data_IF_338876711895
#
_entry.id   IF_338876711895
#
_cell.length_a   1.000
_cell.length_b   1.000
_cell.length_c   1.000
_cell.angle_alpha   90.00
_cell.angle_beta   90.00
_cell.angle_gamma   90.00
#
_symmetry.space_group_name_H-M   'P 1'
#
loop_
_entity.id
_entity.type
_entity.pdbx_description
1 polymer ?
#
# COMPACT_ATOMS: atom_id res chain seq x y z
N UNK A 1 -12.47 79.83 44.66
CA UNK A 1 -12.76 80.96 43.26
C UNK A 1 -13.09 80.07 42.53
N UNK A 2 -14.52 80.31 42.28
CA UNK A 2 -15.05 81.06 41.31
C UNK A 2 -15.48 80.07 40.13
N UNK A 3 -16.92 79.89 39.60
CA UNK A 3 -17.58 79.67 38.67
C UNK A 3 -17.12 78.86 37.44
N UNK A 4 -18.13 77.62 37.40
CA UNK A 4 -18.89 77.25 36.47
C UNK A 4 -19.36 78.05 34.90
N UNK A 5 -20.00 77.74 33.71
CA UNK A 5 -20.88 76.80 33.82
C UNK A 5 -21.69 76.10 32.72
N UNK A 6 -22.57 75.46 32.26
CA UNK A 6 -23.21 75.57 31.32
C UNK A 6 -23.52 74.49 29.90
N UNK A 7 -24.63 74.21 29.85
CA UNK A 7 -25.91 73.58 29.79
C UNK A 7 -26.60 73.01 28.93
N UNK A 8 -27.70 72.17 29.03
CA UNK A 8 -28.98 71.73 28.38
C UNK A 8 -29.18 71.16 26.84
N UNK A 9 -29.71 70.32 26.52
CA UNK A 9 -31.03 69.73 26.69
C UNK A 9 -32.46 70.62 26.13
N UNK A 10 -32.99 70.27 25.30
CA UNK A 10 -33.85 69.03 25.58
C UNK A 10 -34.75 68.20 24.18
N UNK A 11 -35.60 67.03 24.92
CA UNK A 11 -36.85 66.53 24.48
C UNK A 11 -37.62 66.21 23.18
N UNK A 12 -38.02 64.82 23.17
CA UNK A 12 -39.41 64.52 22.63
C UNK A 12 -40.12 64.32 21.54
N UNK A 13 -40.30 63.28 20.85
CA UNK A 13 -41.80 62.62 20.66
C UNK A 13 -41.75 61.47 20.64
N UNK A 14 -42.44 60.11 21.01
CA UNK A 14 -43.33 60.21 21.41
C UNK A 14 -44.33 59.20 20.08
N UNK A 15 -45.04 58.04 20.47
CA UNK A 15 -45.92 57.00 19.88
C UNK A 15 -45.89 56.76 18.37
N UNK A 16 -46.22 56.02 17.63
CA UNK A 16 -47.47 54.88 18.33
C UNK A 16 -47.47 53.93 17.90
N UNK A 17 -48.41 52.14 18.81
CA UNK A 17 -49.06 51.21 18.13
C UNK A 17 -48.59 49.87 17.41
N UNK A 18 -48.51 48.76 17.45
CA UNK A 18 -49.11 47.79 16.74
C UNK A 18 -50.63 47.17 16.15
N UNK A 19 -50.66 46.03 15.52
CA UNK A 19 -49.99 45.27 14.97
C UNK A 19 -50.29 44.54 13.41
N UNK A 20 -49.65 43.21 13.24
CA UNK A 20 -50.40 42.34 12.81
C UNK A 20 -50.54 42.14 11.34
N UNK A 21 -50.26 40.75 10.86
CA UNK A 21 -50.66 39.87 9.60
C UNK A 21 -50.91 40.58 8.33
N UNK A 22 -50.11 39.92 7.27
CA UNK A 22 -50.65 38.61 6.63
C UNK A 22 -49.11 37.71 5.86
N UNK A 23 -49.53 36.82 5.12
CA UNK A 23 -48.87 35.67 4.12
C UNK A 23 -48.47 36.85 3.08
N UNK A 24 -47.07 36.48 2.34
CA UNK A 24 -46.91 36.02 1.35
C UNK A 24 -45.25 35.24 0.97
N UNK A 25 -45.57 33.97 0.21
CA UNK A 25 -44.64 33.42 -0.28
C UNK A 25 -44.26 33.53 -1.96
N UNK A 26 -43.09 34.23 -2.25
CA UNK A 26 -42.44 33.48 -3.51
C UNK A 26 -41.06 33.13 -3.74
N UNK A 27 -41.39 31.89 -4.34
CA UNK A 27 -40.61 31.74 -5.51
C UNK A 27 -38.65 31.49 -5.02
N UNK A 28 -38.73 30.24 -4.90
CA UNK A 28 -38.52 29.09 -5.62
C UNK A 28 -37.11 29.31 -6.48
N UNK A 29 -35.70 29.90 -5.93
CA UNK A 29 -35.17 30.34 -6.87
C UNK A 29 -33.95 28.77 -7.28
N UNK A 30 -34.52 29.28 -8.95
CA UNK A 30 -33.39 28.01 -9.62
C UNK A 30 -32.22 28.48 -9.71
N UNK A 31 -31.44 28.46 -8.77
CA UNK A 31 -30.02 28.48 -9.52
C UNK A 31 -29.64 27.66 -10.32
N UNK A 32 -29.28 28.52 -11.25
CA UNK A 32 -28.63 27.76 -12.50
C UNK A 32 -27.73 26.53 -12.78
N UNK A 33 -27.96 25.61 -13.87
CA UNK A 33 -26.87 24.41 -13.51
C UNK A 33 -25.64 25.20 -14.32
N UNK A 34 -24.26 25.42 -13.56
CA UNK A 34 -23.20 25.48 -14.21
C UNK A 34 -22.86 24.60 -15.12
N UNK A 35 -22.34 24.31 -16.38
CA UNK A 35 -22.02 23.36 -16.70
C UNK A 35 -20.59 22.71 -16.03
N UNK A 36 -20.46 21.07 -15.90
CA UNK A 36 -19.42 20.77 -15.25
C UNK A 36 -19.79 19.41 -16.14
N UNK A 37 -19.97 19.05 -17.04
CA UNK A 37 -19.28 18.88 -18.34
C UNK A 37 -18.59 18.28 -19.03
N UNK A 38 -17.62 17.42 -19.41
CA UNK A 38 -17.29 16.33 -17.68
C UNK A 38 -16.01 15.61 -18.13
N UNK A 39 -15.54 14.98 -16.79
CA UNK A 39 -14.40 14.08 -16.85
C UNK A 39 -15.42 12.67 -17.38
N UNK A 40 -15.19 12.47 -18.62
CA UNK A 40 -15.31 10.80 -18.78
C UNK A 40 -14.99 10.04 -18.08
N UNK A 41 -15.45 9.08 -17.23
CA UNK A 41 -14.87 7.76 -17.08
C UNK A 41 -14.96 6.73 -18.27
N UNK A 42 -13.74 6.19 -18.82
CA UNK A 42 -13.57 5.53 -19.82
C UNK A 42 -13.81 3.97 -19.07
N UNK A 43 -15.25 3.67 -19.37
CA UNK A 43 -15.39 2.07 -18.95
C UNK A 43 -14.97 1.62 -20.03
N UNK A 44 -13.55 0.71 -20.20
CA UNK A 44 -13.44 -0.54 -21.73
C UNK A 44 -14.28 -1.61 -21.05
N UNK A 45 -15.47 -1.72 -22.17
CA UNK A 45 -15.58 -3.24 -22.27
C UNK A 45 -14.93 -4.16 -22.75
N UNK A 46 -14.87 -5.49 -22.34
CA UNK A 46 -14.09 -6.32 -23.14
C UNK A 46 -14.77 -7.16 -23.62
N UNK A 47 -14.64 -7.02 -25.44
CA UNK A 47 -15.72 -7.97 -26.23
C UNK A 47 -14.65 -7.13 -27.51
N UNK A 48 -14.50 -8.59 -28.41
CA UNK A 48 -14.10 -8.26 -29.92
C UNK A 48 -12.63 -8.43 -30.77
N UNK A 49 -11.89 -8.80 -31.24
CA UNK A 49 -10.71 -8.42 -31.37
C UNK A 49 -9.94 -9.64 -32.01
N UNK A 50 -10.72 -10.71 -33.07
CA UNK A 50 -10.39 -11.44 -33.56
C UNK A 50 -9.51 -10.67 -34.79
N UNK A 51 -8.31 -10.88 -35.03
CA UNK A 51 -7.37 -10.67 -36.04
C UNK A 51 -7.33 -11.28 -37.70
N UNK A 52 -8.20 -10.89 -38.33
CA UNK A 52 -8.15 -11.64 -39.71
C UNK A 52 -7.14 -10.58 -40.90
N UNK A 53 -6.22 -11.28 -41.51
CA UNK A 53 -5.54 -11.09 -42.81
C UNK A 53 -5.82 -10.02 -43.93
N UNK A 54 -5.54 -9.18 -44.55
CA UNK A 54 -5.93 -8.93 -45.84
C UNK A 54 -5.02 -9.31 -47.22
N UNK A 55 -5.08 -9.49 -48.18
CA UNK A 55 -4.87 -10.28 -49.15
C UNK A 55 -4.84 -8.62 -49.91
N UNK A 56 -3.51 -9.35 -50.83
CA UNK A 56 -3.54 -8.02 -52.22
C UNK A 56 -4.81 -7.77 -52.92
N UNK A 57 -4.14 -5.96 -54.01
CA UNK A 57 -5.14 -6.07 -54.94
C UNK A 57 -4.37 -6.14 -56.23
N UNK A 58 -5.46 -6.09 -57.71
CA UNK A 58 -4.33 -6.49 -59.01
C UNK A 58 -4.16 -5.22 -59.42
N UNK A 59 -3.48 -5.44 -60.40
CA UNK A 59 -2.88 -4.77 -61.81
C UNK A 59 -3.70 -3.97 -62.68
N UNK A 60 -3.08 -2.81 -63.17
CA UNK A 60 -3.47 -2.18 -64.49
C UNK A 60 -3.02 -0.64 -65.10
N UNK A 61 -2.19 -0.69 -66.09
CA UNK A 61 -2.71 0.30 -66.52
C UNK A 61 -1.25 1.57 -66.70
N UNK A 62 -0.34 1.99 -67.92
CA UNK A 62 0.18 3.14 -67.93
C UNK A 62 -0.28 4.01 -69.42
N UNK A 63 0.27 5.19 -69.70
CA UNK A 63 1.71 5.23 -69.75
C UNK A 63 2.63 6.52 -70.03
N UNK A 64 3.95 6.97 -69.81
CA UNK A 64 5.01 7.90 -70.60
C UNK A 64 4.59 8.80 -71.21
N UNK A 65 5.79 9.85 -71.30
CA UNK A 65 7.00 9.39 -71.40
C UNK A 65 7.92 10.86 -71.24
N UNK A 66 9.10 10.13 -71.13
CA UNK A 66 10.84 10.90 -71.25
C UNK A 66 11.04 12.03 -71.80
N UNK A 67 12.52 12.43 -71.56
CA UNK A 67 13.40 11.23 -71.81
C UNK A 67 15.15 12.12 -71.22
N UNK A 68 16.19 10.77 -71.49
CA UNK A 68 17.52 11.60 -70.88
C UNK A 68 18.36 10.75 -70.17
N UNK A 69 19.78 10.23 -71.18
CA UNK A 69 20.50 9.62 -71.07
C UNK A 69 21.94 10.12 -71.38
N UNK A 70 23.16 9.15 -70.97
CA UNK A 70 23.78 8.19 -71.68
C UNK A 70 24.52 7.01 -70.59
N UNK A 71 25.10 5.79 -70.95
CA UNK A 71 26.02 5.14 -70.30
C UNK A 71 27.35 4.88 -71.01
N UNK A 72 28.52 4.66 -70.08
CA UNK A 72 29.43 3.77 -70.56
C UNK A 72 30.33 3.11 -68.98
N UNK A 73 31.14 2.26 -68.55
CA UNK A 73 31.82 0.99 -69.63
C UNK A 73 32.76 0.14 -68.36
N UNK A 74 32.75 -1.30 -69.12
CA UNK A 74 33.95 -2.24 -68.08
C UNK A 74 34.98 -1.94 -67.55
N UNK A 75 35.37 -2.60 -66.98
CA UNK A 75 36.59 -3.86 -66.55
C UNK A 75 36.19 -4.65 -65.22
N UNK A 76 36.99 -6.03 -65.43
CA UNK A 76 37.88 -7.08 -65.35
C UNK A 76 39.17 -6.89 -64.28
N UNK A 77 39.92 -7.50 -64.06
CA UNK A 77 40.23 -9.07 -63.93
C UNK A 77 40.53 -9.76 -62.79
N UNK A 78 40.73 -11.09 -62.77
CA UNK A 78 41.65 -12.23 -61.38
C UNK A 78 41.80 -11.69 -60.38
N UNK A 79 42.04 -13.15 -59.57
CA UNK A 79 42.22 -14.35 -58.94
C UNK A 79 43.15 -14.44 -58.37
N UNK A 80 43.34 -15.54 -57.28
CA UNK A 80 42.92 -16.83 -56.76
C UNK A 80 43.25 -17.31 -55.65
N UNK A 81 42.20 -18.46 -55.21
CA UNK A 81 42.42 -19.42 -54.48
C UNK A 81 42.98 -18.96 -52.60
N UNK A 82 42.01 -19.94 -51.84
CA UNK A 82 42.23 -21.19 -51.27
C UNK A 82 42.80 -22.37 -50.94
N UNK A 83 43.19 -23.03 -49.89
CA UNK A 83 42.19 -23.36 -49.53
C UNK A 83 42.01 -24.06 -48.14
N UNK A 84 40.62 -24.42 -47.66
CA UNK A 84 39.94 -25.62 -46.94
C UNK A 84 40.40 -25.98 -45.10
N UNK A 85 39.81 -26.45 -44.30
CA UNK A 85 38.25 -27.12 -44.54
C UNK A 85 38.39 -28.29 -42.61
N UNK A 86 37.31 -28.34 -41.87
CA UNK A 86 36.75 -29.10 -41.11
C UNK A 86 36.35 -28.42 -39.44
N UNK A 87 35.68 -28.54 -38.79
CA UNK A 87 34.30 -30.53 -38.52
C UNK A 87 35.52 -30.68 -37.59
N UNK A 88 35.11 -31.30 -36.41
CA UNK A 88 33.21 -31.35 -35.85
C UNK A 88 33.50 -31.60 -34.28
N UNK A 89 32.74 -31.12 -33.66
CA UNK A 89 31.88 -31.76 -32.70
C UNK A 89 32.19 -33.03 -31.58
N UNK A 90 32.52 -32.69 -30.15
CA UNK A 90 31.56 -33.52 -29.40
C UNK A 90 31.35 -32.80 -27.78
N UNK A 91 30.28 -33.87 -27.58
CA UNK A 91 30.08 -33.01 -25.81
C UNK A 91 30.68 -34.25 -24.93
N UNK A 92 30.69 -33.89 -23.86
CA UNK A 92 29.80 -34.95 -22.72
C UNK A 92 31.09 -35.24 -21.54
N UNK A 93 30.61 -34.96 -19.84
CA UNK A 93 31.20 -35.65 -18.85
C UNK A 93 32.76 -35.78 -18.61
N UNK A 94 33.14 -36.14 -17.25
CA UNK A 94 32.92 -36.69 -16.00
C UNK A 94 33.03 -35.37 -14.75
N UNK A 95 32.66 -36.34 -13.70
CA UNK A 95 32.35 -35.63 -12.31
C UNK A 95 33.78 -36.06 -11.57
N UNK A 96 34.23 -35.69 -10.31
CA UNK A 96 34.87 -35.96 -8.57
C UNK A 96 36.63 -36.02 -9.46
N UNK A 97 37.41 -36.02 -8.00
CA UNK A 97 37.04 -36.26 -6.80
C UNK A 97 37.92 -35.08 -5.73
N UNK A 98 37.80 -35.64 -4.38
CA UNK A 98 38.76 -34.88 -3.65
C UNK A 98 39.75 -34.90 -2.66
N UNK A 99 40.45 -34.40 -1.76
CA UNK A 99 41.91 -34.65 -0.93
C UNK A 99 42.95 -34.22 -1.89
N UNK A 100 43.84 -33.79 -0.94
CA UNK A 100 44.21 -33.97 0.75
C UNK A 100 44.59 -32.51 1.08
N UNK A 101 44.36 -32.17 2.64
CA UNK A 101 45.52 -31.70 3.31
C UNK A 101 46.68 -31.31 3.20
N UNK A 102 47.63 -30.07 3.99
CA UNK A 102 47.38 -30.27 5.31
C UNK A 102 47.49 -29.06 6.59
N UNK A 103 47.95 -29.32 7.61
CA UNK A 103 47.35 -28.86 9.40
C UNK A 103 48.34 -27.65 8.97
N UNK A 104 47.40 -26.37 10.30
CA UNK A 104 48.39 -26.28 11.62
C UNK A 104 47.26 -24.90 12.04
N UNK A 105 46.68 -25.62 13.17
CA UNK A 105 47.38 -24.89 14.85
C UNK A 105 47.67 -23.58 15.22
N UNK A 106 47.14 -23.19 15.91
CA UNK A 106 46.67 -23.37 17.47
C UNK A 106 45.66 -22.99 18.78
N UNK A 107 44.97 -23.77 19.38
CA UNK A 107 44.71 -23.39 20.34
C UNK A 107 44.43 -22.19 21.36
N UNK A 108 43.63 -21.55 22.38
CA UNK A 108 42.64 -22.20 23.29
C UNK A 108 41.64 -21.42 23.85
N UNK A 109 40.26 -21.69 23.80
CA UNK A 109 40.08 -22.20 25.54
C UNK A 109 37.87 -21.81 24.86
N UNK A 110 37.51 -22.61 25.99
CA UNK A 110 37.24 -22.92 26.92
C UNK A 110 36.46 -23.21 28.28
N UNK A 111 34.82 -23.49 28.18
CA UNK A 111 33.64 -23.82 28.90
C UNK A 111 33.20 -25.01 28.90
N UNK A 112 32.78 -25.60 29.36
CA UNK A 112 31.95 -26.91 29.84
C UNK A 112 31.14 -27.13 30.27
N UNK A 113 30.28 -28.06 30.19
CA UNK A 113 28.98 -29.27 30.71
C UNK A 113 27.70 -28.51 31.71
N UNK A 114 26.40 -29.50 31.48
CA UNK A 114 27.05 -30.55 31.38
C UNK A 114 25.55 -31.23 30.68
N UNK A 115 25.27 -32.40 30.46
CA UNK A 115 24.12 -33.25 29.71
C UNK A 115 24.31 -34.54 30.74
N UNK A 116 22.54 -34.89 31.27
CA UNK A 116 22.48 -36.28 31.96
C UNK A 116 20.61 -36.45 31.81
N UNK A 117 19.56 -36.97 32.10
CA UNK A 117 19.90 -38.44 31.74
C UNK A 117 18.90 -39.01 31.04
N UNK A 118 18.93 -40.55 30.58
CA UNK A 118 18.20 -41.83 29.84
C UNK A 118 16.74 -41.90 30.69
N UNK A 119 15.33 -42.05 30.10
CA UNK A 119 15.77 -43.14 29.71
C UNK A 119 13.63 -43.65 29.10
N UNK A 120 13.66 -44.53 28.43
CA UNK A 120 13.83 -45.48 27.23
C UNK A 120 13.00 -45.40 26.02
N UNK A 121 13.17 -46.62 25.22
CA UNK A 121 12.33 -46.63 24.04
C UNK A 121 11.48 -47.53 23.65
N UNK A 122 10.36 -47.60 22.72
CA UNK A 122 9.54 -48.81 22.59
C UNK A 122 9.20 -48.97 20.82
N UNK A 123 9.56 -49.79 20.28
CA UNK A 123 9.67 -49.59 18.54
C UNK A 123 8.25 -50.35 17.38
N UNK A 124 7.79 -48.86 16.86
CA UNK A 124 7.21 -49.04 15.70
C UNK A 124 6.33 -50.36 15.76
N UNK A 125 4.84 -50.43 15.16
CA UNK A 125 4.58 -50.78 14.26
C UNK A 125 3.67 -50.09 13.06
N UNK A 126 3.19 -50.26 11.97
CA UNK A 126 2.41 -49.38 10.96
C UNK A 126 1.16 -49.53 10.67
N UNK A 127 0.54 -48.45 9.75
CA UNK A 127 -0.36 -48.34 8.46
C UNK A 127 -1.56 -49.62 9.06
N UNK A 128 -2.78 -49.06 8.21
CA UNK A 128 -3.21 -47.89 7.53
C UNK A 128 -4.64 -47.40 7.82
N UNK A 129 -4.94 -46.43 6.98
CA UNK A 129 -6.30 -45.63 6.75
C UNK A 129 -7.11 -47.05 6.40
N UNK A 130 -8.71 -46.46 6.77
CA UNK A 130 -9.73 -46.32 5.65
C UNK A 130 -10.66 -45.48 6.05
N UNK A 131 -10.56 -44.03 4.62
CA UNK A 131 -12.06 -43.73 4.89
C UNK A 131 -13.43 -44.41 3.97
N UNK A 132 -14.65 -44.13 3.29
CA UNK A 132 -15.60 -44.21 4.06
C UNK A 132 -16.72 -44.54 3.83
N UNK A 133 -17.82 -44.58 4.52
CA UNK A 133 -18.94 -45.22 4.29
C UNK A 133 -20.52 -44.49 4.60
N UNK A 134 -20.95 -44.45 3.50
CA UNK A 134 -22.38 -43.13 3.44
C UNK A 134 -23.36 -44.10 3.98
N UNK A 135 -24.53 -43.89 4.06
CA UNK A 135 -25.99 -43.96 4.27
C UNK A 135 -26.13 -44.77 6.02
N UNK A 136 -27.21 -44.47 6.16
CA UNK A 136 -28.99 -44.61 6.15
C UNK A 136 -29.64 -43.86 7.98
N UNK A 137 -30.52 -43.19 7.16
CA UNK A 137 -31.86 -42.83 8.33
C UNK A 137 -32.58 -44.16 8.82
N UNK A 138 -32.55 -43.99 9.91
CA UNK A 138 -33.63 -44.91 10.50
C UNK A 138 -34.28 -44.42 11.35
N UNK A 139 -35.14 -44.42 11.98
CA UNK A 139 -36.72 -43.85 13.45
C UNK A 139 -36.80 -45.37 13.92
N UNK A 140 -36.68 -44.70 14.78
CA UNK A 140 -38.31 -44.98 16.53
C UNK A 140 -37.61 -44.40 17.46
N UNK A 141 -39.02 -43.83 18.02
CA UNK A 141 -40.17 -43.43 18.79
C UNK A 141 -39.86 -44.48 19.80
N UNK A 142 -40.57 -44.04 21.33
CA UNK A 142 -40.75 -44.90 22.47
C UNK A 142 -40.04 -44.23 23.32
N UNK A 143 -40.04 -43.30 24.43
CA UNK A 143 -41.52 -42.63 25.39
C UNK A 143 -40.63 -44.36 26.69
N UNK A 144 -40.41 -43.08 27.87
CA UNK A 144 -40.79 -42.50 28.86
C UNK A 144 -39.75 -42.72 30.26
N UNK A 145 -39.63 -41.18 30.18
CA UNK A 145 -38.73 -40.78 31.88
C UNK A 145 -38.44 -39.26 32.17
N UNK A 146 -39.64 -38.97 33.43
CA UNK A 146 -39.63 -37.97 33.77
C UNK A 146 -38.64 -37.61 34.92
N UNK A 147 -37.90 -36.34 34.61
CA UNK A 147 -37.02 -35.92 35.73
C UNK A 147 -36.90 -34.80 35.76
N UNK A 148 -37.56 -33.92 36.73
CA UNK A 148 -37.88 -32.81 36.93
C UNK A 148 -36.57 -31.38 37.23
N UNK A 149 -36.19 -31.40 36.45
CA UNK A 149 -34.97 -30.39 36.66
C UNK A 149 -35.53 -28.91 36.37
N UNK A 150 -35.70 -27.79 37.46
CA UNK A 150 -35.65 -26.64 37.19
C UNK A 150 -34.98 -25.55 36.60
N UNK A 151 -35.77 -24.85 36.02
CA UNK A 151 -34.65 -23.76 35.08
C UNK A 151 -33.99 -23.09 35.70
N UNK A 152 -32.52 -23.26 35.17
CA UNK A 152 -31.70 -22.75 35.87
C UNK A 152 -31.25 -21.30 35.77
N UNK A 153 -32.08 -20.71 36.63
CA UNK A 153 -31.71 -19.20 36.37
C UNK A 153 -30.81 -18.47 36.17
N UNK A 154 -31.38 -18.19 35.13
CA UNK A 154 -30.76 -16.61 34.67
C UNK A 154 -28.88 -15.78 34.60
N UNK A 155 -28.55 -16.60 33.70
CA UNK A 155 -26.59 -16.27 33.14
C UNK A 155 -26.62 -15.37 32.10
N UNK A 156 -26.53 -14.23 32.82
CA UNK A 156 -25.89 -12.92 31.90
C UNK A 156 -25.88 -13.11 30.38
N UNK A 157 -25.75 -11.89 30.20
CA UNK A 157 -26.42 -11.09 28.82
C UNK A 157 -25.94 -11.39 27.35
N UNK A 158 -26.63 -11.25 26.35
CA UNK A 158 -26.00 -11.73 24.93
C UNK A 158 -25.25 -10.29 24.67
N UNK A 159 -24.23 -9.97 24.98
CA UNK A 159 -23.65 -8.59 25.04
C UNK A 159 -24.04 -8.42 23.03
N UNK A 160 -23.91 -7.56 22.50
CA UNK A 160 -23.88 -7.35 21.35
C UNK A 160 -22.87 -7.21 20.21
N UNK A 161 -22.24 -7.92 19.28
CA UNK A 161 -21.21 -7.87 18.15
C UNK A 161 -20.85 -6.02 18.45
N UNK A 162 -21.54 -5.35 18.83
CA UNK A 162 -20.95 -3.90 18.83
C UNK A 162 -20.75 -4.00 20.12
N UNK A 163 -20.85 -3.98 21.06
CA UNK A 163 -20.54 -4.07 22.43
C UNK A 163 -19.56 -4.36 22.61
N UNK A 164 -19.16 -5.85 22.32
CA UNK A 164 -18.07 -6.59 22.66
C UNK A 164 -17.07 -5.85 21.36
N UNK A 165 -17.53 -5.45 20.58
CA UNK A 165 -15.95 -4.21 20.18
C UNK A 165 -15.81 -3.53 20.75
N UNK A 166 -16.77 -2.42 21.44
CA UNK A 166 -16.65 -1.22 22.18
C UNK A 166 -16.04 -1.50 23.47
N UNK A 167 -16.04 -2.84 23.60
CA UNK A 167 -15.38 -3.04 25.54
C UNK A 167 -13.37 -3.39 24.62
N UNK A 168 -13.82 -3.67 23.52
CA UNK A 168 -12.73 -4.41 23.16
C UNK A 168 -11.50 -3.03 22.79
N UNK A 169 -12.25 -2.09 21.75
CA UNK A 169 -11.22 -1.07 21.64
C UNK A 169 -11.14 -0.23 22.40
N UNK A 170 -11.61 -0.25 23.30
CA UNK A 170 -11.65 0.82 24.89
C UNK A 170 -10.58 0.18 25.56
N UNK A 171 -10.35 -1.29 25.77
CA UNK A 171 -9.44 -1.97 26.81
C UNK A 171 -8.06 -1.82 25.60
N UNK A 172 -8.02 -1.62 24.72
CA UNK A 172 -6.57 -1.41 23.83
C UNK A 172 -6.40 0.10 24.06
N UNK A 173 -6.77 0.78 24.33
CA UNK A 173 -6.78 2.26 24.60
C UNK A 173 -7.24 3.02 23.22
N UNK A 174 -8.25 2.22 22.57
CA UNK A 174 -8.59 3.51 21.66
C UNK A 174 -9.76 4.17 21.70
N UNK A 175 -9.80 5.24 21.91
CA UNK A 175 -10.67 6.48 22.60
C UNK A 175 -11.66 6.26 21.55
N UNK A 176 -12.60 5.92 21.88
CA UNK A 176 -14.44 6.09 21.47
C UNK A 176 -14.76 7.40 21.16
N UNK A 177 -15.08 8.13 20.40
CA UNK A 177 -15.68 8.96 19.93
C UNK A 177 -17.57 8.96 19.51
N UNK A 178 -18.34 9.89 20.24
CA UNK A 178 -19.55 9.77 19.91
C UNK A 178 -20.16 11.36 18.60
N UNK A 179 -20.80 10.18 17.78
CA UNK A 179 -21.46 10.51 16.49
C UNK A 179 -21.29 12.22 16.55
N UNK A 180 -22.26 12.64 17.54
CA UNK A 180 -21.89 14.41 17.66
C UNK A 180 -20.40 15.19 17.57
N UNK A 181 -19.30 14.25 17.83
CA UNK A 181 -17.84 14.88 17.81
C UNK A 181 -17.63 14.44 16.70
N UNK A 182 -17.98 13.39 15.86
CA UNK A 182 -17.27 13.17 14.35
C UNK A 182 -18.11 14.06 13.72
N UNK A 183 -19.34 14.63 13.70
CA UNK A 183 -20.31 15.37 12.91
C UNK A 183 -19.89 16.74 13.15
N UNK A 184 -19.67 17.15 14.40
CA UNK A 184 -18.90 18.07 14.47
C UNK A 184 -17.52 18.55 13.25
N UNK A 185 -16.53 17.53 13.58
CA UNK A 185 -15.22 17.36 12.74
C UNK A 185 -15.78 17.64 11.01
N UNK A 186 -17.08 16.98 10.80
CA UNK A 186 -17.22 17.39 9.15
C UNK A 186 -17.58 18.84 8.60
N UNK A 187 -18.72 19.49 9.47
CA UNK A 187 -18.94 20.56 9.64
C UNK A 187 -18.61 21.58 9.83
N UNK A 188 -17.19 21.43 9.99
CA UNK A 188 -16.22 22.58 10.50
C UNK A 188 -14.83 22.41 9.22
N UNK A 189 -15.15 21.88 8.35
CA UNK A 189 -14.25 21.98 6.91
C UNK A 189 -13.92 20.48 6.26
N UNK A 190 -15.25 20.06 5.63
CA UNK A 190 -15.50 18.97 4.79
C UNK A 190 -14.74 19.05 3.44
N UNK A 191 -13.98 18.38 2.63
CA UNK A 191 -13.56 18.03 1.43
C UNK A 191 -13.75 16.47 1.52
N UNK A 192 -14.40 15.93 0.37
CA UNK A 192 -14.25 14.92 -0.01
C UNK A 192 -13.11 14.59 -0.77
N UNK A 193 -12.26 13.37 -0.19
CA UNK A 193 -11.16 12.74 -0.61
C UNK A 193 -10.96 11.12 -1.19
N UNK A 194 -12.10 10.72 -1.27
CA UNK A 194 -12.32 9.60 -2.18
C UNK A 194 -13.39 8.56 -1.29
N UNK A 195 -13.90 7.34 -2.32
CA UNK A 195 -14.19 6.50 -1.84
C UNK A 195 -13.73 5.25 -2.58
N UNK A 196 -14.22 3.98 -1.82
CA UNK A 196 -13.68 2.52 -2.70
C UNK A 196 -14.43 1.55 -2.13
N UNK A 197 -13.40 0.28 -2.49
CA UNK A 197 -14.30 -0.85 -1.62
C UNK A 197 -14.91 -1.28 -0.34
N UNK A 198 -14.43 -0.23 0.42
CA UNK A 198 -14.16 -0.24 2.08
C UNK A 198 -15.43 0.59 2.60
N UNK A 199 -15.92 1.64 1.93
CA UNK A 199 -16.58 3.01 2.03
C UNK A 199 -16.30 4.64 1.58
N UNK A 200 -16.30 5.18 2.23
CA UNK A 200 -16.11 6.74 1.83
C UNK A 200 -14.97 7.17 2.77
N UNK A 201 -14.29 8.38 1.98
CA UNK A 201 -12.91 8.99 3.07
C UNK A 201 -13.15 10.70 2.94
N UNK A 202 -13.83 11.55 3.85
CA UNK A 202 -13.38 12.68 3.52
C UNK A 202 -12.22 13.79 5.04
N UNK A 203 -12.04 15.13 4.67
CA UNK A 203 -10.97 15.68 5.09
C UNK A 203 -12.04 16.23 6.45
N UNK A 204 -11.44 16.58 7.69
CA UNK A 204 -12.66 17.01 8.60
C UNK A 204 -11.35 18.28 9.14
N UNK A 205 -11.52 18.64 10.09
CA UNK A 205 -10.94 19.42 11.20
C UNK A 205 -11.55 19.21 13.05
N UNK A 206 -9.94 18.55 13.65
CA UNK A 206 -10.81 18.16 14.68
C UNK A 206 -11.14 20.02 15.63
N UNK A 207 -12.48 20.18 16.08
CA UNK A 207 -13.18 21.84 16.66
C UNK A 207 -12.04 21.52 17.90
N UNK A 208 -11.52 20.74 18.71
CA UNK A 208 -10.69 21.35 19.75
C UNK A 208 -9.39 21.44 19.84
N UNK A 209 -8.81 20.83 18.75
CA UNK A 209 -7.53 20.76 18.57
C UNK A 209 -6.80 21.74 17.37
N UNK A 210 -7.94 22.41 16.46
CA UNK A 210 -8.00 22.93 15.18
C UNK A 210 -6.99 22.15 14.04
N UNK A 211 -6.84 20.58 14.28
CA UNK A 211 -6.11 19.97 13.26
C UNK A 211 -7.07 19.32 12.45
N UNK A 212 -6.21 19.27 11.31
CA UNK A 212 -6.58 18.27 10.11
C UNK A 212 -6.74 17.33 10.02
N UNK A 213 -8.15 16.30 9.86
CA UNK A 213 -8.30 14.75 10.31
C UNK A 213 -9.10 14.41 8.93
N UNK A 214 -8.29 13.30 8.87
CA UNK A 214 -9.70 12.26 8.29
C UNK A 214 -10.30 11.35 8.80
N UNK A 215 -11.69 11.33 8.07
CA UNK A 215 -12.99 10.30 8.63
C UNK A 215 -12.94 9.30 7.43
N UNK A 216 -12.57 8.09 7.78
CA UNK A 216 -12.97 7.17 6.92
C UNK A 216 -14.59 6.37 7.34
N UNK A 217 -15.38 6.49 6.74
CA UNK A 217 -16.54 5.49 7.01
C UNK A 217 -16.86 4.25 6.15
N UNK A 218 -17.14 3.58 7.07
CA UNK A 218 -16.99 1.89 6.47
C UNK A 218 -18.28 1.28 6.01
N UNK A 219 -18.82 0.37 5.13
CA UNK A 219 -20.22 -0.08 5.16
C UNK A 219 -20.66 -1.04 6.74
N UNK A 220 -21.65 -0.42 6.71
CA UNK A 220 -22.19 -0.78 8.18
C UNK A 220 -22.01 -2.06 8.22
N UNK A 221 -22.00 -2.84 7.54
CA UNK A 221 -21.55 -4.46 7.62
C UNK A 221 -19.96 -4.78 8.09
N UNK A 222 -18.90 -4.04 7.47
CA UNK A 222 -17.41 -3.93 8.00
C UNK A 222 -17.24 -3.41 9.45
N UNK A 223 -17.58 -3.77 10.22
CA UNK A 223 -17.64 -4.01 11.86
C UNK A 223 -15.96 -4.29 11.92
N UNK A 224 -15.95 -5.49 11.35
CA UNK A 224 -14.45 -6.26 12.00
C UNK A 224 -13.66 -5.58 10.89
N UNK A 225 -13.37 -5.31 9.78
CA UNK A 225 -12.32 -4.20 9.56
C UNK A 225 -11.93 -2.84 9.85
N UNK A 226 -13.18 -2.19 10.67
CA UNK A 226 -13.46 -1.29 11.11
C UNK A 226 -12.32 -0.90 12.71
N UNK A 227 -12.66 -2.50 12.94
CA UNK A 227 -11.91 -2.97 14.00
C UNK A 227 -10.49 -3.30 14.18
N UNK A 228 -10.61 -4.14 12.88
CA UNK A 228 -8.87 -4.37 12.85
C UNK A 228 -7.91 -3.37 12.15
N UNK A 229 -8.25 -2.77 11.63
CA UNK A 229 -7.73 -1.69 11.51
C UNK A 229 -7.81 -0.26 12.25
N UNK A 230 -8.24 -0.14 12.92
CA UNK A 230 -7.83 0.54 14.47
C UNK A 230 -7.22 -0.04 15.55
N UNK A 231 -7.47 -1.40 15.47
CA UNK A 231 -6.12 -2.22 16.34
C UNK A 231 -4.68 -1.85 15.67
N UNK A 232 -4.74 -2.01 14.27
CA UNK A 232 -3.54 -2.03 13.76
C UNK A 232 -2.97 -0.52 14.21
N UNK A 233 -3.93 0.50 13.73
CA UNK A 233 -3.14 2.04 13.89
C UNK A 233 -2.78 2.09 15.91
N UNK A 234 -3.60 1.67 16.11
CA UNK A 234 -3.15 1.64 18.07
C UNK A 234 -1.77 0.79 18.46
N UNK A 235 -1.50 -0.28 17.77
CA UNK A 235 -0.58 -0.45 17.79
C UNK A 235 0.60 -0.21 17.15
N UNK A 236 0.52 0.18 16.18
CA UNK A 236 1.75 0.88 15.05
C UNK A 236 2.07 1.75 15.08
N UNK A 237 1.37 2.90 15.58
CA UNK A 237 1.48 4.29 15.82
C UNK A 237 2.49 4.61 16.34
N UNK A 238 3.30 5.64 15.48
CA UNK A 238 5.38 5.64 16.15
C UNK A 238 5.97 5.72 14.87
N UNK A 239 5.52 4.23 14.77
CA UNK A 239 6.41 3.60 13.86
C UNK A 239 5.98 3.85 12.24
N UNK A 240 6.27 5.23 11.75
CA UNK A 240 5.62 6.16 10.80
C UNK A 240 4.22 5.63 10.05
N UNK A 241 3.69 5.50 10.70
CA UNK A 241 1.87 5.35 10.64
C UNK A 241 1.25 6.34 10.83
N UNK A 242 0.28 6.43 10.15
CA UNK A 242 -0.99 7.47 10.20
C UNK A 242 -1.41 7.71 12.07
N UNK A 243 -1.32 8.75 12.45
CA UNK A 243 -2.25 8.92 13.88
C UNK A 243 -2.95 8.71 14.01
N UNK A 244 -4.01 7.69 14.99
CA UNK A 244 -5.21 7.76 15.17
C UNK A 244 -5.31 8.83 16.50
N UNK A 245 -6.76 9.11 15.66
CA UNK A 245 -7.63 10.20 16.87
C UNK A 245 -8.51 9.36 17.80
N UNK A 246 -9.74 8.19 16.95
CA UNK A 246 -10.15 7.76 17.59
C UNK A 246 -11.37 6.89 16.64
N UNK A 247 -12.37 6.03 17.58
CA UNK A 247 -13.22 5.64 16.65
C UNK A 247 -14.80 5.49 17.22
N UNK A 248 -15.81 6.28 16.22
CA UNK A 248 -17.30 6.33 16.48
C UNK A 248 -17.52 4.82 15.47
N UNK A 249 -18.39 4.37 16.53
CA UNK A 249 -18.99 2.88 16.52
C UNK A 249 -20.21 3.05 15.84
N UNK A 250 -21.02 4.11 15.99
CA UNK A 250 -22.58 3.86 15.92
C UNK A 250 -22.40 4.54 14.36
N UNK A 251 -21.54 5.48 13.72
CA UNK A 251 -21.41 5.46 12.46
C UNK A 251 -20.42 4.75 11.67
N UNK A 252 -19.84 3.94 12.21
CA UNK A 252 -18.75 2.88 11.50
C UNK A 252 -17.58 4.07 11.24
N UNK A 253 -16.92 5.01 11.55
CA UNK A 253 -16.43 5.83 11.36
C UNK A 253 -14.77 5.63 12.01
N UNK A 254 -13.75 5.42 11.48
CA UNK A 254 -12.14 5.97 11.91
C UNK A 254 -11.81 7.12 11.54
N UNK A 255 -11.41 7.49 12.49
CA UNK A 255 -10.48 9.03 12.43
C UNK A 255 -9.57 8.98 12.90
N UNK A 256 -8.66 10.00 12.09
CA UNK A 256 -6.94 9.61 11.60
C UNK A 256 -6.25 11.46 11.61
N UNK A 257 -5.13 11.44 11.90
CA UNK A 257 -4.77 12.91 11.55
C UNK A 257 -4.49 13.20 10.15
N UNK A 258 -5.13 13.94 9.15
CA UNK A 258 -4.28 14.58 7.76
C UNK A 258 -3.09 14.46 7.90
N UNK A 259 -2.44 13.40 6.92
CA UNK A 259 -1.14 12.86 6.87
C UNK A 259 -0.59 13.78 5.60
N UNK A 260 -1.13 14.30 4.39
CA UNK A 260 -0.89 15.68 3.53
C UNK A 260 -1.34 14.40 2.09
N UNK A 261 -1.15 14.84 0.71
CA UNK A 261 -1.26 14.29 -0.55
C UNK A 261 -0.90 12.93 -0.46
N UNK A 262 -1.42 12.18 -1.40
CA UNK A 262 -0.90 10.53 -1.54
C UNK A 262 0.62 10.82 -2.37
N UNK A 263 1.31 10.09 -2.08
CA UNK A 263 2.64 10.01 -2.57
C UNK A 263 2.62 9.98 -4.42
N UNK A 264 1.90 9.51 -4.69
CA UNK A 264 1.11 9.18 -5.88
C UNK A 264 1.11 10.65 -6.77
N UNK A 265 0.24 11.41 -6.05
CA UNK A 265 -0.16 12.79 -6.42
C UNK A 265 1.34 13.88 -5.66
N UNK A 266 2.23 13.51 -5.04
CA UNK A 266 3.46 14.25 -4.70
C UNK A 266 4.58 13.88 -5.92
N UNK A 267 4.27 12.38 -5.99
CA UNK A 267 5.22 12.28 -7.31
C UNK A 267 4.89 12.50 -8.82
N UNK A 268 3.71 12.67 -9.22
CA UNK A 268 2.89 13.01 -10.07
C UNK A 268 3.32 15.03 -10.80
N UNK A 269 3.14 15.46 -9.16
CA UNK A 269 3.37 17.14 -9.35
C UNK A 269 5.27 17.27 -9.16
N UNK A 270 5.92 16.09 -10.04
CA UNK A 270 6.96 16.69 -9.84
C UNK A 270 8.22 16.67 -9.34
N UNK A 271 8.02 16.06 -7.99
CA UNK A 271 8.74 15.81 -6.77
C UNK A 271 10.46 15.73 -7.38
N UNK A 272 11.72 15.89 -7.06
CA UNK A 272 12.90 15.80 -7.40
C UNK A 272 13.28 14.76 -7.19
N UNK A 273 14.21 13.75 -7.68
CA UNK A 273 14.59 12.68 -7.12
C UNK A 273 15.32 12.62 -6.01
N UNK A 274 15.72 13.60 -5.73
CA UNK A 274 16.63 13.61 -4.01
C UNK A 274 15.22 13.65 -2.49
N UNK A 275 14.11 14.36 -2.76
CA UNK A 275 13.03 14.03 -2.45
C UNK A 275 12.55 12.88 -2.36
N UNK A 276 12.67 12.32 -3.21
CA UNK A 276 11.94 11.20 -3.69
C UNK A 276 12.62 10.06 -2.84
N UNK A 277 13.81 9.76 -2.80
CA UNK A 277 14.72 9.14 -2.04
C UNK A 277 14.38 9.16 -0.52
N UNK A 278 14.38 10.49 -0.11
CA UNK A 278 13.64 10.68 1.48
C UNK A 278 12.46 10.24 1.76
N UNK A 279 11.75 10.70 0.80
CA UNK A 279 10.74 9.69 0.68
C UNK A 279 10.67 8.08 0.60
N UNK A 280 11.38 7.34 0.08
CA UNK A 280 11.48 6.08 0.03
C UNK A 280 12.08 5.50 1.38
N UNK A 281 13.22 6.06 2.23
CA UNK A 281 13.99 5.60 2.75
C UNK A 281 12.86 6.09 4.14
N UNK A 282 11.74 6.97 4.37
CA UNK A 282 11.23 6.97 5.51
C UNK A 282 10.18 5.97 5.33
N UNK A 283 9.86 5.65 4.21
CA UNK A 283 9.27 4.55 4.14
C UNK A 283 9.43 3.27 4.06
N UNK A 284 10.56 2.75 3.99
CA UNK A 284 11.30 1.60 4.05
C UNK A 284 11.85 1.61 5.57
N UNK A 285 12.29 2.77 6.39
CA UNK A 285 12.03 2.46 8.20
C UNK A 285 10.81 2.17 8.24
N UNK A 286 9.75 2.74 7.98
CA UNK A 286 8.52 2.77 8.96
C UNK A 286 8.25 1.51 8.73
N UNK A 287 8.24 0.62 7.10
CA UNK A 287 8.11 -0.44 6.93
C UNK A 287 8.95 -1.87 7.63
N UNK A 288 9.41 -1.30 8.10
CA UNK A 288 10.83 -2.22 8.48
C UNK A 288 10.67 -2.59 10.01
N UNK A 289 10.30 -1.11 10.72
CA UNK A 289 9.70 -0.85 11.47
C UNK A 289 8.13 -2.04 12.33
N UNK A 290 7.42 -1.66 11.48
CA UNK A 290 5.90 -2.61 11.34
C UNK A 290 6.85 -4.56 11.45
N UNK A 291 7.63 -4.64 10.63
CA UNK A 291 7.92 -5.72 10.52
C UNK A 291 8.97 -6.34 12.05
N UNK A 292 9.69 -5.39 12.42
CA UNK A 292 9.97 -5.71 14.00
C UNK A 292 9.22 -5.87 15.00
N UNK A 293 7.76 -5.17 14.50
CA UNK A 293 6.52 -5.07 15.64
C UNK A 293 5.85 -6.82 15.65
N UNK A 294 6.50 -7.46 14.43
CA UNK A 294 5.99 -8.81 14.11
C UNK A 294 4.55 -8.79 13.34
N UNK A 295 4.65 -7.70 12.59
CA UNK A 295 3.50 -7.24 11.39
C UNK A 295 4.09 -7.14 9.94
N UNK A 296 2.98 -6.87 8.96
CA UNK A 296 3.15 -7.10 7.76
C UNK A 296 1.92 -5.83 7.14
N UNK A 297 2.33 -5.02 6.34
CA UNK A 297 1.01 -4.25 5.73
C UNK A 297 0.55 -4.50 4.73
N UNK A 298 1.44 -5.82 3.92
CA UNK A 298 0.59 -6.70 2.75
C UNK A 298 0.36 -5.57 1.28
N UNK A 299 -0.01 -3.46 1.90
CA UNK A 299 -1.05 -3.03 0.76
C UNK A 299 0.28 -1.70 0.60
N UNK A 300 1.30 -2.22 0.63
CA UNK A 300 2.53 -1.11 0.24
C UNK A 300 2.39 -0.26 -1.01
N UNK A 301 1.82 0.69 -1.43
CA UNK A 301 1.88 1.36 -2.73
C UNK A 301 2.07 3.20 -2.87
N UNK A 302 2.22 3.64 -3.78
CA UNK A 302 1.98 4.96 -3.94
C UNK A 302 0.56 5.97 -3.04
N UNK A 303 -0.36 4.99 -3.18
CA UNK A 303 -1.56 5.67 -2.65
C UNK A 303 -2.21 5.07 -0.90
N UNK A 304 -1.07 4.52 -0.87
CA UNK A 304 -1.16 4.03 0.77
C UNK A 304 0.04 4.78 1.39
N UNK A 305 0.83 5.56 0.97
CA UNK A 305 1.87 6.78 1.62
C UNK A 305 1.11 8.30 1.55
N UNK A 306 1.41 9.17 1.98
CA UNK A 306 0.84 9.88 2.25
C UNK A 306 2.38 10.99 2.51
N UNK A 307 2.39 12.11 1.83
CA UNK A 307 3.61 13.15 1.97
C UNK A 307 2.60 14.39 2.23
N UNK A 308 3.71 14.91 3.44
CA UNK A 308 3.32 16.19 3.83
C UNK A 308 4.64 17.26 3.44
N UNK A 309 4.70 18.02 2.88
CA UNK A 309 5.75 19.43 2.49
C UNK A 309 5.95 19.87 4.11
N UNK A 310 7.37 19.47 4.56
CA UNK A 310 7.73 20.29 5.53
C UNK A 310 9.09 21.37 5.50
N UNK A 311 9.18 22.23 6.34
CA UNK A 311 10.59 23.01 6.20
C UNK A 311 11.40 21.60 6.10
N UNK A 312 11.68 20.76 6.45
CA UNK A 312 12.87 20.01 6.75
C UNK A 312 13.00 18.96 5.31
N UNK A 313 12.10 19.75 4.36
CA UNK A 313 11.72 18.32 3.41
C UNK A 313 10.28 18.01 3.42
N UNK A 314 9.99 16.68 2.20
CA UNK A 314 9.04 16.10 2.39
C UNK A 314 9.45 14.97 3.88
N UNK A 315 7.66 15.08 4.35
CA UNK A 315 7.51 13.51 5.51
C UNK A 315 6.51 12.98 4.73
N UNK A 316 7.03 11.66 4.91
CA UNK A 316 6.53 10.56 4.72
C UNK A 316 5.18 9.77 5.39
N UNK A 317 4.39 9.38 5.71
CA UNK A 317 3.62 8.48 6.18
C UNK A 317 2.87 7.63 6.02
N UNK A 318 2.95 6.21 6.36
CA UNK A 318 1.59 4.93 5.72
C UNK A 318 0.68 5.19 6.31
N UNK A 319 -0.34 4.80 5.07
CA UNK A 319 -2.20 5.05 5.85
C UNK A 319 -2.15 3.44 5.19
N UNK A 320 -3.65 3.22 5.82
CA UNK A 320 -4.65 2.03 5.32
C UNK A 320 -3.86 0.71 5.96
N UNK A 321 -4.36 0.54 7.49
CA UNK A 321 -3.98 -0.82 7.53
C UNK A 321 -4.63 -1.89 7.53
N UNK A 322 -5.43 -1.93 7.02
CA UNK A 322 -6.97 -3.23 6.12
C UNK A 322 -6.54 -4.12 5.68
N UNK A 323 -5.56 -4.48 5.65
CA UNK A 323 -4.61 -5.94 5.44
C UNK A 323 -3.59 -5.97 5.90
N UNK A 324 -3.44 -5.39 7.52
CA UNK A 324 -2.45 -5.55 7.77
C UNK A 324 -2.00 -6.70 8.77
N UNK A 325 -1.54 -7.75 8.75
CA UNK A 325 -1.61 -8.90 9.71
C UNK A 325 -0.22 -9.35 10.40
N UNK A 326 0.17 -10.22 11.74
CA UNK A 326 1.14 -10.65 11.82
C UNK A 326 1.84 -11.49 11.33
N UNK A 327 3.22 -11.46 10.76
CA UNK A 327 3.99 -11.99 10.53
C UNK A 327 3.65 -13.30 10.43
N UNK A 328 3.74 -14.89 9.58
CA UNK A 328 3.18 -15.67 9.57
C UNK A 328 1.46 -16.28 9.03
N UNK A 329 0.53 -14.91 9.20
CA UNK A 329 -0.27 -15.29 8.57
C UNK A 329 -0.82 -15.55 7.24
N UNK A 330 -1.63 -16.25 6.99
CA UNK A 330 -2.09 -17.01 5.66
C UNK A 330 -3.53 -17.24 5.48
N UNK A 331 -4.01 -17.26 3.86
CA UNK A 331 -5.55 -17.14 3.47
C UNK A 331 -6.59 -15.85 4.13
N UNK A 332 -5.59 -14.57 3.90
CA UNK A 332 -6.06 -13.12 4.28
C UNK A 332 -6.50 -12.75 3.08
N UNK A 333 -5.70 -13.13 2.01
CA UNK A 333 -6.62 -12.46 0.78
C UNK A 333 -7.70 -13.67 -0.05
N UNK A 334 -8.46 -13.13 -0.14
CA UNK A 334 -9.58 -14.63 -1.15
C UNK A 334 -8.43 -14.83 -2.66
N UNK A 335 -8.72 -16.09 -2.83
CA UNK A 335 -7.31 -16.76 -3.50
C UNK A 335 -8.35 -17.34 -5.01
N UNK A 336 -9.88 -17.41 -4.25
CA UNK A 336 -10.60 -17.97 -5.70
C UNK A 336 -10.68 -16.72 -6.20
N UNK A 337 -10.52 -17.54 -8.03
CA UNK A 337 -10.30 -16.81 -9.44
C UNK A 337 -9.31 -16.89 -9.65
N UNK A 338 -9.14 -15.92 -11.21
CA UNK A 338 -7.93 -16.05 -12.23
C UNK A 338 -6.77 -15.00 -11.15
N UNK A 339 -5.86 -16.01 -10.63
CA UNK A 339 -4.29 -14.91 -9.65
C UNK A 339 -3.41 -14.30 -10.79
N UNK A 340 -3.72 -14.62 -12.29
CA UNK A 340 -3.01 -13.72 -13.00
C UNK A 340 -3.78 -12.24 -13.26
N UNK A 341 -4.93 -12.59 -13.12
CA UNK A 341 -6.50 -11.22 -13.74
C UNK A 341 -5.63 -10.60 -12.07
N UNK A 342 -5.86 -10.91 -10.83
CA UNK A 342 -5.34 -11.06 -9.58
C UNK A 342 -3.93 -9.94 -9.53
N UNK A 343 -2.78 -10.69 -10.18
CA UNK A 343 -1.73 -10.09 -10.51
C UNK A 343 -1.53 -8.66 -11.21
N UNK A 344 -2.44 -8.77 -12.30
CA UNK A 344 -2.52 -7.93 -13.44
C UNK A 344 -3.18 -6.55 -12.96
N UNK A 345 -4.04 -6.89 -11.77
CA UNK A 345 -5.25 -5.23 -10.89
C UNK A 345 -4.30 -5.23 -9.79
N UNK A 346 -3.68 -5.96 -9.09
CA UNK A 346 -2.85 -5.68 -8.02
C UNK A 346 -1.35 -5.68 -7.62
N UNK A 347 -0.81 -5.19 -9.01
CA UNK A 347 1.12 -5.80 -8.66
C UNK A 347 1.71 -5.86 -8.09
N UNK A 348 1.56 -4.83 -6.87
CA UNK A 348 2.61 -4.59 -5.58
C UNK A 348 1.77 -5.44 -4.68
N UNK A 349 0.96 -6.47 -4.58
CA UNK A 349 0.90 -7.31 -3.67
C UNK A 349 2.00 -9.38 -4.23
N UNK A 350 2.37 -9.08 -3.20
CA UNK A 350 3.44 -10.36 -3.47
C UNK A 350 2.88 -11.60 -3.68
N UNK A 351 3.18 -12.14 -5.06
CA UNK A 351 2.96 -13.43 -5.44
C UNK A 351 2.23 -14.44 -4.53
N UNK A 352 2.95 -15.09 -3.71
CA UNK A 352 2.94 -15.42 -2.51
C UNK A 352 1.55 -15.54 -1.95
N UNK A 353 1.04 -14.31 -1.35
CA UNK A 353 0.11 -13.60 -0.81
C UNK A 353 -1.65 -13.85 -1.60
N UNK A 354 -1.21 -13.75 -3.30
CA UNK A 354 -2.12 -14.13 -3.33
C UNK A 354 -2.44 -15.37 -4.19
N UNK A 355 -1.47 -16.19 -4.68
CA UNK A 355 -1.69 -17.82 -3.82
C UNK A 355 -1.67 -18.49 -2.72
N UNK A 356 -1.59 -17.79 -1.90
CA UNK A 356 -1.47 -18.06 -0.54
C UNK A 356 0.14 -19.58 -0.35
N UNK A 357 0.36 -19.56 -1.44
CA UNK A 357 1.41 -20.65 -0.95
C UNK A 357 2.58 -20.25 -0.04
N UNK A 358 2.82 -19.22 0.66
CA UNK A 358 3.44 -18.65 1.88
C UNK A 358 2.96 -17.84 2.50
N UNK A 359 3.29 -18.16 3.61
CA UNK A 359 2.56 -16.81 4.84
C UNK A 359 2.95 -15.62 4.65
N UNK A 360 2.61 -14.78 5.02
CA UNK A 360 2.93 -12.99 5.00
C UNK A 360 4.29 -13.05 5.91
N UNK A 361 4.75 -11.71 5.29
CA UNK A 361 6.35 -12.31 6.00
C UNK A 361 7.15 -10.97 5.64
N UNK A 362 8.06 -10.32 6.25
CA UNK A 362 8.67 -9.12 5.85
C UNK A 362 8.81 -9.00 3.96
N UNK A 363 9.88 -10.09 3.71
CA UNK A 363 9.66 -10.31 2.42
C UNK A 363 8.61 -10.20 1.44
N UNK A 364 6.95 -10.05 1.88
CA UNK A 364 6.08 -9.71 1.03
C UNK A 364 5.99 -8.06 1.07
N UNK A 365 6.07 -7.33 2.11
CA UNK A 365 6.36 -6.39 2.39
C UNK A 365 7.44 -5.49 1.52
N UNK A 366 8.29 -5.88 1.45
CA UNK A 366 9.41 -5.71 0.67
C UNK A 366 9.58 -5.66 -0.82
N UNK A 367 8.62 -6.62 -1.80
CA UNK A 367 8.37 -6.61 -2.75
C UNK A 367 7.31 -5.76 -3.10
N UNK A 368 6.52 -5.27 -2.18
CA UNK A 368 5.27 -4.03 -2.08
C UNK A 368 5.99 -2.88 -2.41
N UNK A 369 7.15 -2.78 -1.65
CA UNK A 369 7.99 -1.38 -1.31
C UNK A 369 9.09 -0.74 -2.76
N UNK A 370 9.31 -2.56 -3.54
CA UNK A 370 9.98 -2.62 -4.55
C UNK A 370 9.00 -2.04 -6.23
N UNK A 371 7.66 -1.94 -5.53
CA UNK A 371 6.65 -1.95 -6.44
C UNK A 371 6.40 -0.23 -6.29
N UNK A 372 6.51 0.39 -4.75
CA UNK A 372 6.38 1.84 -4.49
C UNK A 372 7.49 2.62 -5.02
N UNK A 373 8.77 2.10 -5.13
CA UNK A 373 9.84 2.53 -6.07
C UNK A 373 9.65 2.93 -7.23
N UNK A 374 9.26 1.62 -8.05
CA UNK A 374 8.83 2.00 -9.55
C UNK A 374 8.01 3.03 -9.61
N UNK A 375 7.20 3.65 -9.26
CA UNK A 375 6.77 4.74 -9.44
C UNK A 375 6.69 5.84 -9.36
N UNK A 376 8.15 6.36 -8.93
CA UNK A 376 9.04 7.34 -8.99
C UNK A 376 9.39 7.62 -10.07
N UNK A 377 9.14 9.40 -10.60
CA UNK A 377 9.34 9.38 -12.05
C UNK A 377 11.03 9.58 -12.22
N UNK A 378 11.61 8.74 -13.34
CA UNK A 378 12.75 8.90 -14.00
C UNK A 378 14.01 8.22 -12.75
N UNK A 379 13.88 7.72 -12.39
CA UNK A 379 14.57 6.60 -11.45
C UNK A 379 15.40 6.05 -12.29
N UNK A 380 15.07 4.88 -13.44
CA UNK A 380 15.37 4.05 -13.91
C UNK A 380 16.32 4.71 -14.75
N UNK A 381 16.06 5.84 -15.28
CA UNK A 381 17.09 6.88 -16.66
C UNK A 381 18.42 7.63 -16.14
N UNK A 382 18.23 7.52 -14.28
CA UNK A 382 19.62 7.99 -13.82
C UNK A 382 20.68 7.04 -13.82
N UNK A 383 21.73 7.69 -14.71
CA UNK A 383 23.25 7.18 -15.16
C UNK A 383 23.56 6.41 -13.84
N UNK A 384 24.06 5.01 -14.11
CA UNK A 384 25.21 5.08 -13.06
C UNK A 384 26.29 5.52 -12.39
N UNK A 385 26.34 6.83 -12.03
CA UNK A 385 27.06 7.71 -12.04
C UNK A 385 28.48 6.52 -10.74
N UNK A 386 27.89 5.64 -9.70
CA UNK A 386 28.27 5.10 -8.64
C UNK A 386 27.64 4.33 -8.38
N UNK A 387 28.56 3.11 -7.38
CA UNK A 387 28.60 1.99 -6.61
C UNK A 387 27.03 1.70 -6.28
N UNK A 388 25.97 3.24 -5.52
CA UNK A 388 24.85 3.36 -4.41
C UNK A 388 23.70 3.27 -5.88
N UNK A 389 24.24 3.73 -6.90
CA UNK A 389 22.91 3.78 -7.89
C UNK A 389 23.03 2.13 -8.54
N UNK A 390 24.32 1.55 -9.27
CA UNK A 390 23.97 0.34 -8.96
C UNK A 390 23.07 -0.41 -8.03
N UNK A 391 23.67 -0.69 -6.97
CA UNK A 391 23.10 -1.29 -5.94
C UNK A 391 21.94 -1.47 -6.21
N UNK A 392 20.85 0.40 -5.66
CA UNK A 392 19.79 0.81 -6.00
C UNK A 392 18.93 -0.32 -7.00
N UNK A 393 19.68 -0.04 -8.28
CA UNK A 393 19.09 -0.75 -9.26
C UNK A 393 18.57 -2.32 -8.99
N UNK A 394 19.97 -3.27 -8.65
CA UNK A 394 19.86 -4.40 -8.65
C UNK A 394 19.10 -4.64 -6.89
N UNK A 395 18.97 -4.11 -6.17
CA UNK A 395 18.13 -4.20 -5.07
C UNK A 395 16.49 -4.38 -5.15
N UNK A 396 16.08 -3.45 -6.33
CA UNK A 396 14.70 -3.48 -6.87
C UNK A 396 14.37 -4.16 -7.95
N UNK A 397 15.12 -4.84 -8.69
CA UNK A 397 15.57 -6.08 -9.10
C UNK A 397 14.96 -7.43 -8.29
N UNK A 398 16.17 -7.80 -7.19
CA UNK A 398 16.30 -8.77 -6.81
C UNK A 398 14.78 -8.40 -5.52
N UNK A 399 14.44 -7.36 -4.74
CA UNK A 399 12.98 -7.47 -4.10
C UNK A 399 11.88 -7.44 -5.18
N UNK A 400 11.56 -7.81 -6.46
CA UNK A 400 10.71 -8.47 -7.08
C UNK A 400 10.62 -9.66 -7.20
N UNK A 401 11.83 -10.77 -7.17
CA UNK A 401 11.86 -11.87 -7.10
C UNK A 401 10.74 -12.48 -6.76
N UNK A 402 10.55 -13.70 -7.36
CA UNK A 402 8.60 -14.54 -7.17
C UNK A 402 8.78 -14.87 -5.49
N UNK A 403 9.61 -15.61 -5.62
CA UNK A 403 10.24 -16.77 -4.09
C UNK A 403 10.51 -15.55 -2.69
N UNK A 404 9.81 -15.56 -1.51
CA UNK A 404 10.14 -14.34 -0.54
C UNK A 404 11.67 -14.80 0.03
N UNK A 405 12.37 -15.72 -0.47
CA UNK A 405 13.34 -16.02 0.53
C UNK A 405 14.79 -15.57 -0.57
N UNK A 406 14.39 -15.06 -1.81
CA UNK A 406 15.72 -14.80 -2.83
C UNK A 406 15.00 -12.85 -2.83
N UNK A 407 14.82 -11.94 -2.12
CA UNK A 407 14.51 -10.85 -1.33
C UNK A 407 14.93 -10.21 -0.20
N UNK A 408 16.39 -9.52 -0.79
CA UNK A 408 17.13 -8.82 0.16
C UNK A 408 16.27 -7.94 0.78
N UNK A 409 16.85 -7.69 2.22
CA UNK A 409 15.95 -7.07 3.51
C UNK A 409 16.07 -5.55 3.11
N UNK A 410 15.05 -5.19 4.00
CA UNK A 410 14.82 -3.15 4.02
C UNK A 410 16.29 -2.84 4.52
N UNK A 411 16.98 -3.52 5.27
CA UNK A 411 18.22 -2.92 5.96
C UNK A 411 19.06 -2.67 5.03
N UNK A 412 18.85 -3.44 4.09
CA UNK A 412 20.09 -3.34 2.42
C UNK A 412 19.50 -2.12 1.97
N UNK A 413 18.06 -1.81 1.75
CA UNK A 413 18.28 -0.75 0.46
C UNK A 413 18.17 0.31 1.68
N UNK A 414 17.63 0.51 2.97
CA UNK A 414 18.67 1.59 3.84
C UNK A 414 19.53 2.01 3.81
N UNK A 415 20.52 1.28 3.58
CA UNK A 415 22.16 1.64 3.79
C UNK A 415 22.82 1.93 2.11
N UNK A 416 22.03 1.04 1.32
CA UNK A 416 22.17 1.96 -0.09
C UNK A 416 21.53 2.97 -0.64
N UNK A 417 20.53 3.97 0.11
CA UNK A 417 19.66 5.05 0.15
C UNK A 417 20.68 5.84 0.84
N UNK A 418 21.14 5.65 2.49
CA UNK A 418 22.25 6.57 2.96
C UNK A 418 23.43 6.78 1.80
N UNK A 419 23.92 5.73 0.72
CA UNK A 419 25.42 5.83 0.36
C UNK A 419 25.07 6.62 -0.56
N UNK A 420 23.83 6.55 -1.50
CA UNK A 420 23.27 7.47 -2.66
C UNK A 420 22.96 8.73 -2.43
N UNK A 421 22.70 9.13 -0.95
CA UNK A 421 22.48 10.50 -0.44
C UNK A 421 23.80 11.06 -0.23
N UNK A 422 24.72 10.17 0.33
CA UNK A 422 26.20 10.82 0.69
C UNK A 422 26.81 10.43 -1.44
N UNK A 423 26.43 10.18 -2.14
CA UNK A 423 27.52 10.35 -3.76
C UNK A 423 26.92 11.42 -3.98
N UNK A 424 25.82 11.14 -4.00
CA UNK A 424 25.10 12.71 -4.38
C UNK A 424 24.98 14.33 -3.82
N UNK A 425 25.60 14.47 -2.65
CA UNK A 425 26.12 15.70 -2.32
C UNK A 425 27.21 15.43 -2.31
N UNK A 426 28.26 14.59 -2.56
CA UNK A 426 29.81 15.07 -2.87
C UNK A 426 29.70 15.24 -4.46
N UNK A 427 28.66 14.75 -5.30
CA UNK A 427 29.06 15.15 -6.79
C UNK A 427 28.37 17.02 -7.05
N UNK A 428 28.16 17.29 -6.16
CA UNK A 428 27.73 18.44 -6.50
C UNK A 428 29.11 19.50 -6.33
N UNK A 429 29.36 20.04 -7.16
CA UNK A 429 30.54 21.32 -7.26
C UNK A 429 30.48 22.45 -5.95
N UNK A 430 31.55 22.13 -5.55
CA UNK A 430 31.40 23.39 -4.55
C UNK A 430 31.73 24.30 -5.24
N UNK A 431 30.84 25.01 -5.15
CA UNK A 431 30.39 26.52 -6.13
C UNK A 431 31.36 27.81 -5.24
N UNK A 432 32.65 27.59 -5.25
CA UNK A 432 33.81 28.59 -4.52
C UNK A 432 33.04 29.75 -5.37
N UNK A 433 32.48 30.71 -4.81
CA UNK A 433 32.39 32.35 -4.56
C UNK A 433 34.06 32.57 -5.00
N UNK A 434 34.98 32.54 -5.30
CA UNK A 434 36.00 34.08 -5.74
C UNK A 434 35.54 35.45 -5.81
N UNK A 435 34.51 35.85 -4.30
CA UNK A 435 34.62 37.00 -4.22
C UNK A 435 35.87 37.44 -2.85
N UNK A 436 37.13 37.68 -3.70
CA UNK A 436 38.02 38.22 -2.48
C UNK A 436 39.26 38.90 -3.69
N UNK A 437 38.48 39.96 -4.04
CA UNK A 437 38.84 41.50 -4.18
C UNK A 437 38.40 42.45 -4.37
#
# INVERSE_FOLDING_TARGET
MMRDPTTRDPARNVATKRPAAYEEAPQQCKKKRKDMRGWRVTVLSPTAGKLFCPADPPTGQGPQPCPGGPAKKRTAEASPHQPKRLKKESEQRVSAALHAADERKTNHTGFKMPVATRHPAVKRRASPSPEPRLMKKAKNRGEEGNAHIQPASKLHGTDSIEERARRYLAHIGVRLLKEKTVRKMISSGSQGLGAGSYGSCCKGVDPHAGKEVVIKTFLKNALRSLVTEAKCLQRLQGHGMQRLVGVCLETRQLVTRFAGQTAADYFHSGACFTHALRVILQVARAVRSVNEEGYTHNDIKSNNVCVKQATSGPKATLIDLGLAEPVGTRGFYKTDGDIAAKQRKYPWIAPELLRDSHPCSAASDVFSVAWFILRVPGWQDRPVAGPAMWRFKEWVKKARRPLPEQRPSLDALIQVIKQLHTEMASSVPACRCSCAR
#
